data_IF_090111076543
#
_entry.id   IF_090111076543
#
_cell.length_a   1.000
_cell.length_b   1.000
_cell.length_c   1.000
_cell.angle_alpha   90.00
_cell.angle_beta   90.00
_cell.angle_gamma   90.00
#
_symmetry.space_group_name_H-M   'P 1'
#
loop_
_entity.id
_entity.type
_entity.pdbx_description
1 polymer ?
#
# COMPACT_ATOMS: atom_id res chain seq x y z
N UNK A 1 -27.46 24.97 11.81
CA UNK A 1 -28.63 25.48 12.95
C UNK A 1 -28.38 23.93 14.05
N UNK A 2 -27.02 23.81 14.51
CA UNK A 2 -27.29 22.99 15.70
C UNK A 2 -27.96 22.90 16.63
N UNK A 3 -28.36 21.94 17.25
CA UNK A 3 -29.61 21.58 18.38
C UNK A 3 -29.00 20.59 19.44
N UNK A 4 -28.01 20.98 20.28
CA UNK A 4 -28.13 20.34 21.65
C UNK A 4 -28.10 19.29 22.41
N UNK A 5 -27.15 18.35 22.55
CA UNK A 5 -26.58 17.60 23.28
C UNK A 5 -25.69 18.05 23.94
N UNK A 6 -25.89 18.85 25.21
CA UNK A 6 -25.08 18.44 26.36
C UNK A 6 -25.76 18.00 27.44
N UNK A 7 -25.29 16.42 27.76
CA UNK A 7 -25.26 15.68 28.84
C UNK A 7 -24.06 15.87 29.21
N UNK A 8 -24.26 15.99 30.58
CA UNK A 8 -22.78 15.76 31.53
C UNK A 8 -23.23 14.12 31.98
N UNK A 9 -21.50 14.00 31.94
CA UNK A 9 -21.43 13.01 32.77
C UNK A 9 -19.82 13.32 33.41
N UNK A 10 -19.47 12.98 34.83
CA UNK A 10 -18.39 13.38 35.36
C UNK A 10 -17.71 11.97 35.32
N UNK A 11 -16.62 12.15 35.45
CA UNK A 11 -15.20 11.46 35.70
C UNK A 11 -14.32 10.26 35.02
N UNK A 12 -13.60 10.11 34.64
CA UNK A 12 -12.57 9.11 34.16
C UNK A 12 -12.79 8.71 32.81
N UNK A 13 -11.46 8.89 32.00
CA UNK A 13 -11.19 8.08 30.73
C UNK A 13 -11.99 8.61 29.74
N UNK A 14 -11.74 9.93 29.06
CA UNK A 14 -12.19 10.10 27.68
C UNK A 14 -11.52 9.37 26.46
N UNK A 15 -12.27 7.89 26.43
CA UNK A 15 -12.14 7.17 25.17
C UNK A 15 -12.97 8.05 24.22
N UNK A 16 -12.00 8.50 23.10
CA UNK A 16 -12.99 9.58 22.12
C UNK A 16 -13.92 8.40 21.77
N UNK A 17 -15.12 9.35 21.09
CA UNK A 17 -16.58 8.80 20.06
C UNK A 17 -15.33 7.86 18.86
N UNK A 18 -14.70 7.94 18.21
CA UNK A 18 -14.32 7.76 17.13
C UNK A 18 -13.83 6.41 16.88
N UNK A 19 -14.23 5.45 17.95
CA UNK A 19 -13.70 4.03 18.02
C UNK A 19 -14.94 3.35 17.56
N UNK A 20 -16.37 4.01 16.82
CA UNK A 20 -17.84 3.72 16.41
C UNK A 20 -17.65 3.51 15.26
N UNK A 21 -16.69 3.89 13.80
CA UNK A 21 -16.84 3.75 12.39
C UNK A 21 -15.76 2.52 11.89
N UNK A 22 -14.99 2.19 12.57
CA UNK A 22 -14.18 0.98 11.93
C UNK A 22 -14.88 -0.56 11.99
N UNK A 23 -15.74 -0.36 10.99
CA UNK A 23 -16.42 -1.19 10.48
C UNK A 23 -15.56 -2.71 10.98
N UNK A 24 -15.81 -3.96 10.86
CA UNK A 24 -14.79 -5.07 11.48
C UNK A 24 -14.43 -5.42 9.45
N UNK A 25 -13.33 -4.78 9.22
CA UNK A 25 -12.47 -5.18 8.33
C UNK A 25 -13.10 -6.87 8.05
N UNK A 26 -12.61 -7.27 6.87
CA UNK A 26 -12.49 -8.77 6.55
C UNK A 26 -11.03 -9.02 6.72
N UNK A 27 -11.25 -10.50 7.39
CA UNK A 27 -9.97 -11.30 8.05
C UNK A 27 -8.85 -11.42 6.81
N UNK A 28 -9.60 -10.77 5.61
CA UNK A 28 -8.48 -11.36 4.79
C UNK A 28 -7.50 -9.78 4.48
N UNK A 29 -8.63 -9.05 4.49
CA UNK A 29 -7.82 -7.22 4.45
C UNK A 29 -6.81 -7.15 5.76
N UNK A 30 -7.20 -7.61 7.19
CA UNK A 30 -6.58 -7.54 8.12
C UNK A 30 -5.62 -8.53 8.00
N UNK A 31 -5.53 -9.39 7.31
CA UNK A 31 -4.34 -10.43 6.93
C UNK A 31 -2.95 -9.90 6.69
N UNK A 32 -3.67 -8.57 5.23
CA UNK A 32 -2.66 -8.63 4.52
C UNK A 32 -2.11 -7.45 4.69
N UNK A 33 -2.83 -6.63 6.06
CA UNK A 33 -2.31 -5.40 6.61
C UNK A 33 -1.31 -5.79 7.70
N UNK A 34 -1.36 -6.87 8.53
CA UNK A 34 -0.46 -7.90 9.04
C UNK A 34 0.56 -8.46 8.54
N UNK A 35 0.91 -8.80 7.10
CA UNK A 35 2.14 -8.53 6.40
C UNK A 35 2.89 -8.00 6.13
N UNK A 36 2.02 -6.75 5.37
CA UNK A 36 2.49 -5.64 5.19
C UNK A 36 3.60 -4.99 6.25
N UNK A 37 2.79 -5.04 7.61
CA UNK A 37 3.45 -4.63 8.88
C UNK A 37 4.86 -5.31 8.95
N UNK A 38 4.58 -6.43 8.94
CA UNK A 38 6.31 -7.73 8.62
C UNK A 38 7.28 -7.59 8.06
N UNK A 39 6.62 -7.07 6.61
CA UNK A 39 7.59 -6.60 5.87
C UNK A 39 8.14 -5.33 5.81
N UNK A 40 7.64 -4.28 7.16
CA UNK A 40 8.23 -3.06 7.38
C UNK A 40 9.34 -3.06 8.47
N UNK A 41 9.27 -4.27 9.26
CA UNK A 41 9.69 -4.42 10.52
C UNK A 41 11.20 -5.20 9.86
N UNK A 42 12.04 -4.47 9.39
CA UNK A 42 13.01 -5.25 9.03
C UNK A 42 14.22 -5.78 9.64
N UNK A 43 14.03 -6.13 10.95
CA UNK A 43 14.65 -6.12 12.46
C UNK A 43 13.81 -6.89 12.70
N UNK A 44 13.01 -7.46 12.61
CA UNK A 44 11.87 -8.35 13.22
C UNK A 44 11.36 -8.28 14.53
N UNK A 45 11.83 -6.77 15.40
CA UNK A 45 11.51 -6.56 16.68
C UNK A 45 10.03 -6.28 17.02
N UNK A 46 8.94 -6.58 16.45
CA UNK A 46 7.25 -6.37 16.15
C UNK A 46 7.06 -4.48 16.18
N UNK A 47 8.04 -4.11 16.13
CA UNK A 47 7.51 -2.13 15.95
C UNK A 47 8.45 -1.82 14.43
N UNK A 48 7.55 -0.73 13.91
CA UNK A 48 8.28 -0.11 12.99
C UNK A 48 9.14 1.18 13.75
N UNK A 49 10.00 1.33 13.14
CA UNK A 49 11.15 2.59 12.99
C UNK A 49 11.04 3.26 12.06
N UNK A 50 11.64 4.83 12.58
CA UNK A 50 11.80 5.70 11.20
C UNK A 50 12.33 5.08 10.16
N UNK A 51 13.43 4.50 10.12
CA UNK A 51 14.00 4.40 9.29
C UNK A 51 13.98 3.00 8.97
N UNK A 52 13.36 2.44 9.06
CA UNK A 52 12.97 0.70 7.87
C UNK A 52 11.65 1.27 7.57
N UNK A 53 10.96 2.28 7.81
CA UNK A 53 9.87 2.82 6.80
C UNK A 53 10.88 3.83 5.56
N UNK A 54 11.60 4.61 5.95
CA UNK A 54 12.76 5.51 4.97
C UNK A 54 12.87 4.39 4.00
N UNK A 55 14.03 3.34 4.85
CA UNK A 55 14.94 2.55 3.75
C UNK A 55 14.46 2.02 2.56
N UNK A 56 13.11 0.72 3.37
CA UNK A 56 12.02 0.61 2.33
C UNK A 56 11.66 1.41 1.24
N UNK A 57 11.67 2.19 1.40
CA UNK A 57 10.47 3.35 0.10
C UNK A 57 11.99 3.52 -0.33
N UNK A 58 12.88 4.24 0.26
CA UNK A 58 13.89 4.42 -0.82
C UNK A 58 14.34 3.08 -1.65
N UNK A 59 14.35 2.20 -1.30
CA UNK A 59 14.85 0.90 -2.26
C UNK A 59 13.46 0.53 -3.17
N UNK A 60 12.19 1.03 -2.78
CA UNK A 60 11.00 0.67 -3.87
C UNK A 60 11.40 1.79 -4.95
N UNK A 61 12.30 3.28 -4.62
CA UNK A 61 12.05 4.31 -5.73
C UNK A 61 13.37 3.90 -6.32
N UNK A 62 14.18 3.10 -5.88
CA UNK A 62 15.33 2.90 -6.74
C UNK A 62 14.81 1.97 -7.72
N UNK A 63 13.69 0.80 -7.51
CA UNK A 63 13.10 -0.20 -7.95
C UNK A 63 12.22 0.93 -9.42
N UNK A 64 11.73 1.81 -9.27
CA UNK A 64 10.73 2.36 -10.39
C UNK A 64 11.30 3.36 -11.08
N UNK A 65 12.27 3.93 -10.47
CA UNK A 65 13.41 5.10 -11.13
C UNK A 65 14.33 5.19 -11.62
N UNK A 66 15.05 3.94 -11.13
CA UNK A 66 16.42 3.09 -11.61
C UNK A 66 17.56 3.99 -10.78
N UNK A 67 18.68 4.16 -11.41
CA UNK A 67 19.82 4.83 -10.98
C UNK A 67 20.48 6.48 -10.70
N UNK A 68 18.87 7.39 -11.30
CA UNK A 68 18.47 8.19 -11.07
C UNK A 68 17.23 8.72 -10.03
N UNK A 69 17.13 7.53 -9.29
CA UNK A 69 16.33 8.02 -7.77
C UNK A 69 16.48 8.95 -6.98
N UNK A 70 15.49 9.86 -6.68
CA UNK A 70 15.58 11.03 -5.94
C UNK A 70 15.37 10.26 -4.34
N UNK A 71 16.81 9.68 -3.83
CA UNK A 71 16.60 9.39 -2.58
C UNK A 71 16.32 10.34 -1.76
N UNK A 72 17.05 11.57 -1.54
CA UNK A 72 16.69 13.29 -0.63
C UNK A 72 14.51 12.67 -0.88
N UNK A 73 14.43 13.23 -1.92
CA UNK A 73 12.82 13.27 -1.65
C UNK A 73 12.58 11.81 -1.39
N UNK A 74 12.92 10.83 -1.51
CA UNK A 74 11.85 9.82 -0.69
C UNK A 74 12.00 9.76 0.94
N UNK A 75 13.40 10.07 1.31
CA UNK A 75 13.81 9.89 2.93
C UNK A 75 12.98 11.01 3.30
N UNK A 76 12.76 12.11 2.65
CA UNK A 76 12.54 13.74 3.34
C UNK A 76 10.83 13.41 3.69
N UNK A 77 9.90 12.99 2.66
CA UNK A 77 8.41 12.59 2.36
C UNK A 77 8.11 11.38 3.37
N UNK A 78 8.48 9.94 3.52
CA UNK A 78 8.67 9.54 4.30
C UNK A 78 8.97 9.52 5.79
N UNK A 79 10.25 10.38 6.51
CA UNK A 79 10.39 10.59 7.52
C UNK A 79 9.24 11.87 7.54
N UNK A 80 8.97 12.58 6.72
CA UNK A 80 7.42 13.53 7.20
C UNK A 80 6.49 13.01 7.58
N UNK A 81 6.30 11.53 6.63
CA UNK A 81 5.03 10.84 7.21
C UNK A 81 5.18 10.00 8.33
N UNK A 82 6.55 9.68 8.88
CA UNK A 82 6.60 9.13 10.11
C UNK A 82 6.12 10.24 11.36
N UNK A 83 6.52 10.96 11.28
CA UNK A 83 6.28 11.84 12.02
C UNK A 83 5.08 13.04 11.90
N UNK A 84 4.54 13.24 11.33
CA UNK A 84 3.17 13.45 10.98
C UNK A 84 2.05 12.69 11.96
N UNK A 85 1.95 11.46 10.78
CA UNK A 85 1.24 10.46 10.73
C UNK A 85 1.61 9.69 12.06
N UNK A 86 2.62 9.17 12.18
CA UNK A 86 2.57 8.39 13.11
C UNK A 86 3.78 7.86 14.51
N UNK A 87 4.77 9.04 14.75
CA UNK A 87 5.07 9.28 15.91
C UNK A 87 6.21 10.34 15.99
N UNK A 88 5.83 11.84 15.85
CA UNK A 88 6.33 12.85 16.28
C UNK A 88 7.73 13.02 16.73
N UNK A 89 8.16 12.06 17.74
CA UNK A 89 9.36 11.97 18.28
C UNK A 89 10.28 11.01 17.61
N UNK A 90 9.19 10.36 16.20
CA UNK A 90 10.52 9.16 15.80
C UNK A 90 10.13 8.07 16.49
N UNK A 91 9.60 8.11 17.54
CA UNK A 91 9.76 6.61 17.99
C UNK A 91 9.23 5.49 17.79
N UNK A 92 9.60 4.04 17.59
CA UNK A 92 9.36 3.15 17.16
C UNK A 92 7.76 2.51 17.54
N UNK A 93 6.92 2.62 16.59
CA UNK A 93 5.63 2.49 16.66
C UNK A 93 5.09 0.58 16.88
N UNK A 94 4.01 0.12 17.19
CA UNK A 94 3.48 -1.09 16.91
C UNK A 94 2.28 -0.86 16.35
N UNK A 95 2.23 -2.02 15.86
CA UNK A 95 1.11 -2.80 14.79
C UNK A 95 -0.40 -2.06 15.02
N UNK A 96 -1.00 -1.42 16.02
CA UNK A 96 -1.68 -0.92 16.07
C UNK A 96 -1.97 0.46 16.06
N UNK A 97 -0.67 1.10 16.11
CA UNK A 97 -0.82 2.22 15.64
C UNK A 97 -0.36 2.17 14.17
N UNK A 98 0.37 1.69 13.42
CA UNK A 98 -0.07 1.34 11.87
C UNK A 98 -0.64 1.03 11.44
N UNK A 99 -1.60 -0.20 11.24
CA UNK A 99 -2.54 -0.36 11.50
C UNK A 99 -3.84 0.51 11.13
N UNK A 100 -4.16 1.67 12.02
CA UNK A 100 -5.08 2.14 12.70
C UNK A 100 -4.57 3.81 10.90
N UNK A 101 -3.50 3.79 11.07
CA UNK A 101 -3.09 4.77 10.44
C UNK A 101 -3.20 4.68 8.94
N UNK A 102 -2.96 2.95 8.31
CA UNK A 102 -3.21 2.49 6.78
C UNK A 102 -4.60 2.45 6.92
N UNK A 103 -5.30 2.22 7.59
CA UNK A 103 -6.89 2.10 7.11
C UNK A 103 -7.49 3.13 6.95
N UNK A 104 -6.89 4.15 7.82
CA UNK A 104 -7.50 5.59 7.69
C UNK A 104 -6.82 6.22 5.94
N UNK A 105 -5.97 5.71 6.06
CA UNK A 105 -5.31 5.96 4.68
C UNK A 105 -6.19 5.77 3.48
N UNK A 106 -6.58 4.19 3.50
CA UNK A 106 -7.32 4.00 2.72
C UNK A 106 -8.41 4.24 2.70
N UNK A 107 -9.18 4.09 3.37
CA UNK A 107 -10.70 4.85 3.75
C UNK A 107 -10.57 6.17 2.87
N UNK A 108 -9.45 6.68 3.20
CA UNK A 108 -10.02 8.64 2.49
C UNK A 108 -9.05 7.93 0.75
N UNK A 109 -8.63 6.89 0.24
CA UNK A 109 -8.18 6.66 -1.35
C UNK A 109 -9.88 5.80 -1.54
N UNK A 110 -10.14 5.08 -1.06
CA UNK A 110 -11.71 4.29 -1.68
C UNK A 110 -11.84 3.71 -0.10
N UNK A 111 -13.42 3.32 -0.45
CA UNK A 111 -14.10 2.64 0.98
C UNK A 111 -14.30 1.39 0.56
N UNK A 112 -14.50 1.36 -0.87
CA UNK A 112 -14.42 0.05 -1.58
C UNK A 112 -13.57 -1.51 -0.39
N UNK A 113 -13.75 -2.14 -0.51
CA UNK A 113 -12.90 -3.13 0.38
C UNK A 113 -12.03 -3.96 -0.52
N UNK A 114 -12.70 -4.89 -1.53
CA UNK A 114 -12.13 -5.02 -2.99
C UNK A 114 -10.99 -4.36 -3.63
N UNK A 115 -11.29 -3.04 -3.99
CA UNK A 115 -10.42 -1.93 -4.25
C UNK A 115 -8.97 -2.08 -3.31
N UNK A 116 -9.74 -1.82 -2.09
CA UNK A 116 -8.49 -1.85 -0.56
C UNK A 116 -7.74 -2.69 -0.55
N UNK A 117 -8.33 -3.66 -1.13
CA UNK A 117 -7.44 -5.39 -0.87
C UNK A 117 -6.42 -5.52 -1.99
N UNK A 118 -7.05 -4.43 -3.46
CA UNK A 118 -5.63 -4.69 -4.42
C UNK A 118 -4.65 -3.44 -4.26
N UNK A 119 -4.95 -2.64 -3.05
CA UNK A 119 -3.88 -1.97 -3.38
C UNK A 119 -3.10 -2.18 -2.09
N UNK A 120 -3.64 -2.48 -0.80
CA UNK A 120 -2.76 -3.52 -0.32
C UNK A 120 -1.71 -4.69 -0.86
N UNK A 121 -2.28 -5.42 -1.69
CA UNK A 121 -1.69 -6.40 -2.37
C UNK A 121 -0.48 -5.78 -3.24
N UNK A 122 -0.52 -4.80 -4.09
CA UNK A 122 0.29 -4.12 -4.89
C UNK A 122 1.27 -3.51 -3.68
N UNK A 123 1.24 -3.21 -2.41
CA UNK A 123 2.31 -2.82 -1.33
C UNK A 123 3.06 -3.82 -1.06
N UNK A 124 2.50 -5.14 -0.71
CA UNK A 124 3.38 -6.28 -0.28
C UNK A 124 4.13 -6.57 -1.54
N UNK A 125 3.52 -6.68 -2.70
CA UNK A 125 4.60 -6.68 -4.26
C UNK A 125 5.33 -5.77 -3.94
N UNK A 126 5.56 -5.00 -4.00
CA UNK A 126 6.75 -3.62 -3.74
C UNK A 126 7.70 -4.12 -2.60
N UNK A 127 7.09 -4.06 -1.32
CA UNK A 127 7.92 -4.40 -0.39
C UNK A 127 8.52 -5.40 -0.47
N UNK A 128 8.09 -6.58 -1.21
CA UNK A 128 8.94 -8.22 -1.08
C UNK A 128 9.96 -7.79 -2.50
N UNK A 129 9.48 -7.01 -3.29
CA UNK A 129 10.03 -7.17 -4.35
C UNK A 129 11.62 -6.08 -3.95
N UNK A 130 11.41 -5.41 -3.33
CA UNK A 130 12.54 -4.55 -2.57
C UNK A 130 13.35 -5.49 -1.57
N UNK A 131 12.64 -6.28 -0.94
CA UNK A 131 13.49 -6.91 0.07
C UNK A 131 14.01 -8.20 -0.56
N UNK A 132 13.57 -9.09 -1.88
CA UNK A 132 14.29 -9.67 -2.33
C UNK A 132 15.63 -9.55 -3.31
N UNK A 133 15.44 -7.88 -4.18
CA UNK A 133 16.32 -7.22 -4.81
C UNK A 133 17.90 -6.44 -3.81
N UNK A 134 17.20 -6.01 -2.32
CA UNK A 134 18.37 -5.53 -1.65
C UNK A 134 18.31 -5.90 -0.50
N UNK A 135 18.16 -7.03 0.31
CA UNK A 135 18.41 -8.16 1.32
C UNK A 135 19.42 -7.68 1.46
N UNK A 136 20.74 -7.59 1.27
CA UNK A 136 22.13 -6.95 1.81
C UNK A 136 21.80 -5.73 2.88
N UNK A 137 21.13 -4.67 1.93
CA UNK A 137 21.27 -3.25 1.97
C UNK A 137 20.34 -2.41 3.25
N UNK A 138 18.84 -3.32 3.02
CA UNK A 138 18.21 -3.52 4.10
C UNK A 138 18.41 -3.92 5.81
N UNK A 139 19.41 -4.45 6.16
CA UNK A 139 19.29 -5.16 7.05
C UNK A 139 19.62 -3.75 8.33
N UNK A 140 18.78 -3.77 8.92
CA UNK A 140 18.71 -2.73 10.19
C UNK A 140 19.39 -3.75 11.36
N UNK A 141 20.38 -3.01 11.92
CA UNK A 141 20.93 -3.32 13.09
C UNK A 141 20.05 -3.13 14.41
N UNK A 142 19.95 -3.95 15.01
CA UNK A 142 19.13 -3.62 16.22
C UNK A 142 19.80 -3.12 17.29
N UNK A 143 19.28 -1.65 17.92
CA UNK A 143 19.87 -1.02 19.22
C UNK A 143 20.61 0.08 18.20
N UNK A 144 20.82 0.68 17.38
CA UNK A 144 22.16 1.74 16.72
C UNK A 144 20.98 3.14 15.77
N UNK A 145 19.76 3.15 15.57
CA UNK A 145 19.38 4.26 14.60
C UNK A 145 18.13 4.97 15.71
N UNK A 146 18.29 5.54 16.55
CA UNK A 146 17.86 6.45 17.19
C UNK A 146 18.62 8.02 16.26
N UNK A 147 17.64 9.15 15.38
CA UNK A 147 18.30 9.67 14.72
C UNK A 147 18.81 9.17 13.57
N UNK A 148 18.51 9.44 12.13
CA UNK A 148 19.31 9.84 11.41
C UNK A 148 19.28 11.05 11.79
N UNK A 149 21.07 12.05 11.53
CA UNK A 149 20.98 13.17 11.88
C UNK A 149 20.60 14.21 10.57
N UNK A 150 19.25 14.44 10.83
CA UNK A 150 18.99 15.89 9.86
C UNK A 150 20.26 16.70 9.83
N UNK A 151 20.89 16.29 9.20
CA UNK A 151 22.11 17.70 8.83
C UNK A 151 21.70 18.59 8.12
N UNK A 152 21.45 19.94 9.11
CA UNK A 152 21.28 21.11 7.87
C UNK A 152 22.10 21.41 7.09
N UNK A 153 22.04 20.73 5.39
CA UNK A 153 22.97 21.08 3.91
C UNK A 153 22.24 22.19 3.82
N UNK A 154 23.10 23.10 3.47
CA UNK A 154 22.27 24.47 3.02
C UNK A 154 22.16 24.01 1.59
N UNK A 155 20.43 23.75 1.10
CA UNK A 155 20.27 23.99 -0.30
C UNK A 155 19.52 25.03 -0.40
N UNK A 156 20.56 26.04 -1.49
CA UNK A 156 20.04 26.84 -2.35
C UNK A 156 20.06 26.42 -3.81
N UNK A 157 18.01 26.19 -3.94
CA UNK A 157 17.89 26.23 -5.41
C UNK A 157 16.89 26.33 -5.13
N UNK A 158 16.56 27.32 -5.87
CA UNK A 158 14.96 27.83 -6.22
C UNK A 158 14.22 26.90 -6.62
N UNK A 159 13.18 26.46 -6.71
CA UNK A 159 12.18 25.72 -8.02
C UNK A 159 10.82 25.90 -7.61
N UNK A 160 9.84 26.10 -8.83
CA UNK A 160 9.07 27.06 -8.84
C UNK A 160 7.90 26.52 -8.28
N UNK A 161 6.75 26.44 -7.98
CA UNK A 161 5.36 26.45 -6.89
C UNK A 161 4.34 26.27 -8.05
N UNK A 162 4.46 24.25 -8.19
CA UNK A 162 3.18 24.38 -9.20
C UNK A 162 3.33 23.13 -8.97
N UNK A 163 1.99 22.70 -8.37
CA UNK A 163 1.08 21.67 -8.58
C UNK A 163 1.13 20.88 -7.48
N UNK A 164 -0.28 20.64 -6.69
CA UNK A 164 -0.21 19.93 -5.38
C UNK A 164 -0.22 18.40 -6.24
N UNK A 165 0.94 17.34 -5.11
CA UNK A 165 1.41 16.46 -5.66
C UNK A 165 0.03 15.61 -4.32
N UNK A 166 -0.27 14.36 -4.93
CA UNK A 166 -1.18 13.80 -4.27
C UNK A 166 -0.52 13.14 -3.60
N UNK A 167 -1.17 12.82 -2.29
CA UNK A 167 -0.68 12.60 -0.81
C UNK A 167 -0.68 11.15 -0.63
N UNK A 168 -0.48 10.20 -1.78
CA UNK A 168 -0.52 8.93 -1.38
C UNK A 168 0.30 8.47 -1.01
N UNK A 169 0.99 7.89 0.11
CA UNK A 169 2.33 7.23 0.68
C UNK A 169 3.02 6.63 0.10
N UNK A 170 2.31 5.15 -1.05
CA UNK A 170 3.11 4.50 -1.67
C UNK A 170 3.19 4.98 -3.85
N UNK A 171 3.93 4.63 -4.38
CA UNK A 171 3.93 5.01 -5.56
C UNK A 171 2.80 4.18 -6.49
N UNK A 172 1.34 4.98 -6.38
CA UNK A 172 0.72 4.27 -6.85
C UNK A 172 0.53 4.81 -8.72
N UNK A 173 1.41 5.62 -8.61
CA UNK A 173 1.81 6.71 -9.58
C UNK A 173 1.72 5.52 -11.31
N UNK A 174 2.27 4.68 -11.29
CA UNK A 174 2.73 3.97 -12.41
C UNK A 174 2.27 2.19 -12.21
N UNK A 175 1.52 1.57 -13.13
CA UNK A 175 1.28 0.67 -13.02
C UNK A 175 2.44 -0.57 -13.40
N UNK A 176 3.66 -1.30 -12.99
CA UNK A 176 4.62 -2.25 -13.77
C UNK A 176 3.86 -3.03 -14.68
N UNK A 177 3.98 -1.87 -15.87
CA UNK A 177 4.01 -2.81 -17.32
C UNK A 177 4.99 -3.76 -17.64
N UNK A 178 5.02 -5.07 -16.88
CA UNK A 178 5.87 -6.02 -16.95
C UNK A 178 5.29 -6.68 -18.56
N UNK A 179 6.44 -6.62 -19.46
CA UNK A 179 5.82 -7.12 -20.46
C UNK A 179 5.71 -8.70 -20.92
N UNK A 180 4.59 -8.69 -20.68
CA UNK A 180 3.61 -10.06 -21.06
C UNK A 180 4.02 -10.73 -22.29
N UNK A 181 5.30 -10.85 -22.95
CA UNK A 181 5.99 -11.61 -24.13
C UNK A 181 5.13 -12.91 -23.95
N UNK A 182 4.29 -13.18 -24.49
CA UNK A 182 4.07 -14.18 -25.71
C UNK A 182 2.60 -14.93 -24.81
N UNK A 183 1.84 -14.40 -25.32
CA UNK A 183 0.04 -14.99 -25.59
C UNK A 183 -0.81 -14.02 -26.80
N UNK A 184 -0.02 -14.69 -27.89
CA UNK A 184 -1.16 -13.75 -29.39
C UNK A 184 -0.72 -15.31 -30.63
N UNK A 185 -1.77 -16.34 -30.50
CA UNK A 185 -1.98 -16.48 -31.71
C UNK A 185 -3.12 -17.78 -31.84
N UNK A 186 -4.21 -17.87 -31.96
CA UNK A 186 -5.19 -18.56 -32.51
C UNK A 186 -6.61 -18.78 -32.37
N UNK A 187 -7.53 -17.76 -32.43
CA UNK A 187 -9.21 -18.15 -32.82
C UNK A 187 -9.52 -17.15 -33.54
N UNK A 188 -9.92 -16.94 -34.96
CA UNK A 188 -10.90 -16.42 -35.88
C UNK A 188 -11.03 -17.03 -36.93
N UNK A 189 -11.55 -17.88 -37.27
CA UNK A 189 -12.58 -17.69 -38.12
C UNK A 189 -14.33 -18.20 -37.35
N UNK A 190 -15.07 -17.25 -37.56
CA UNK A 190 -15.91 -16.78 -38.47
C UNK A 190 -16.79 -18.47 -39.03
N UNK A 191 -17.80 -18.85 -38.52
CA UNK A 191 -19.10 -18.05 -38.36
C UNK A 191 -20.05 -18.55 -39.68
N UNK A 192 -21.43 -19.09 -39.34
CA UNK A 192 -22.47 -19.04 -39.52
C UNK A 192 -23.49 -19.83 -39.28
N UNK A 193 -24.70 -19.02 -39.34
CA UNK A 193 -25.60 -19.13 -38.72
C UNK A 193 -26.53 -20.15 -39.89
N UNK A 194 -27.30 -21.26 -39.38
CA UNK A 194 -28.54 -21.66 -40.17
C UNK A 194 -29.80 -22.46 -39.40
N UNK A 195 -30.63 -21.98 -38.69
CA UNK A 195 -31.63 -22.91 -38.51
C UNK A 195 -32.77 -23.78 -39.56
N UNK A 196 -32.97 -25.29 -38.93
CA UNK A 196 -33.81 -25.78 -39.53
C UNK A 196 -33.82 -27.07 -39.12
N UNK A 197 -35.43 -27.60 -37.88
CA UNK A 197 -35.45 -28.77 -37.91
C UNK A 197 -35.37 -30.06 -37.69
N UNK A 198 -35.87 -30.96 -36.78
CA UNK A 198 -35.92 -32.15 -36.53
C UNK A 198 -36.52 -33.24 -37.52
N UNK A 199 -36.57 -33.78 -38.23
CA UNK A 199 -36.91 -35.23 -38.82
C UNK A 199 -37.01 -36.39 -38.48
N UNK A 200 -37.62 -37.12 -38.09
CA UNK A 200 -38.04 -38.70 -38.12
C UNK A 200 -37.98 -39.34 -39.02
N UNK A 201 -37.22 -40.43 -39.20
CA UNK A 201 -37.52 -41.54 -40.26
C UNK A 201 -36.56 -42.80 -40.58
N UNK A 202 -36.82 -43.83 -39.92
CA UNK A 202 -37.20 -44.93 -40.12
C UNK A 202 -35.69 -45.44 -41.34
N UNK A 203 -35.41 -46.34 -40.80
CA UNK A 203 -35.45 -47.82 -41.28
C UNK A 203 -34.43 -48.57 -42.43
N UNK A 204 -33.99 -49.59 -41.94
CA UNK A 204 -34.02 -50.82 -42.55
C UNK A 204 -32.50 -51.02 -43.93
N UNK A 205 -31.65 -52.24 -42.84
CA UNK A 205 -31.69 -53.25 -43.83
C UNK A 205 -30.11 -53.37 -44.62
N UNK A 206 -29.44 -54.90 -44.48
CA UNK A 206 -28.62 -55.22 -45.24
C UNK A 206 -27.14 -55.53 -44.50
N UNK A 207 -26.86 -56.81 -44.25
CA UNK A 207 -27.25 -58.11 -45.00
C UNK A 207 -26.53 -59.18 -44.27
#
# INVERSE_FOLDING_TARGET
ILSDCAALVRGDETVSCEELTQGKRSGRLEGMMEELFRLHDLNSNGTLEEVELVKLNEKITILHCGANADLSHARTRFSGIFRAELDADGQPVSYGRFRRYMFRMLDAVDQDEPTQAMILDQFIAEADLAIAHFHGSLKVRPGFLAALPISPMPMVLEVPRGRSASLLPFPLSQPLSLPVKGASRMASLAGSAVSLRPYLGGGRGGG
#
